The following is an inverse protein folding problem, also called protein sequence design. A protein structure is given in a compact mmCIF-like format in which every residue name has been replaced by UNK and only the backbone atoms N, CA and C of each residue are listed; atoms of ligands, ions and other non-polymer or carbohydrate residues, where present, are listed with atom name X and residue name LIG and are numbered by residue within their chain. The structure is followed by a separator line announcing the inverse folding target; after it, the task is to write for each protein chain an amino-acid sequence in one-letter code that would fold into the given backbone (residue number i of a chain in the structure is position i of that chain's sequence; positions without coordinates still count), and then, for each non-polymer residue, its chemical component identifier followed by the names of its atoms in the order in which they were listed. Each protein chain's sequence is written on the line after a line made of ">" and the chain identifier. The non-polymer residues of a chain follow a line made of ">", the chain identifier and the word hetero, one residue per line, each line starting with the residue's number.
data_IF_688699788702
#
_entry.id   IF_688699788702
#
_cell.length_a   1.000
_cell.length_b   1.000
_cell.length_c   1.000
_cell.angle_alpha   90.00
_cell.angle_beta   90.00
_cell.angle_gamma   90.00
#
_symmetry.space_group_name_H-M   'P 1'
#
loop_
_entity.id
_entity.type
_entity.pdbx_description
1 polymer ?
#
# COMPACT_ATOMS: atom_id res chain seq x y z
N UNK A 1 -14.84 -23.96 -11.32
CA UNK A 1 -14.85 -23.40 -10.12
C UNK A 1 -14.25 -22.13 -9.62
N UNK A 2 -14.86 -21.48 -8.81
CA UNK A 2 -13.69 -19.90 -8.43
C UNK A 2 -12.57 -20.71 -7.17
N UNK A 3 -11.96 -19.78 -7.49
CA UNK A 3 -10.79 -19.56 -6.98
C UNK A 3 -10.82 -19.41 -5.62
N UNK A 4 -9.91 -19.96 -5.05
CA UNK A 4 -9.42 -19.75 -3.25
C UNK A 4 -9.10 -18.23 -3.08
N UNK A 5 -9.44 -17.50 -2.79
CA UNK A 5 -8.90 -16.15 -2.96
C UNK A 5 -8.55 -15.54 -1.35
N UNK A 6 -8.67 -16.36 -0.46
CA UNK A 6 -7.90 -16.25 0.87
C UNK A 6 -6.31 -16.02 1.08
N UNK A 7 -5.80 -15.12 1.73
CA UNK A 7 -4.53 -14.69 1.91
C UNK A 7 -4.17 -14.09 3.09
N UNK A 8 -2.97 -13.93 3.60
CA UNK A 8 -2.47 -13.30 4.81
C UNK A 8 -1.94 -11.84 4.95
N UNK A 9 -2.71 -11.18 6.16
CA UNK A 9 -1.50 -9.81 6.39
C UNK A 9 -1.28 -10.04 7.60
N UNK A 10 0.29 -10.90 7.53
CA UNK A 10 0.88 -11.33 8.41
C UNK A 10 0.20 -12.59 9.12
N UNK A 11 0.05 -12.43 10.38
CA UNK A 11 -0.56 -14.05 10.48
C UNK A 11 -2.46 -13.93 11.00
N UNK A 12 -3.04 -12.77 10.52
CA UNK A 12 -4.14 -12.67 10.01
C UNK A 12 -4.75 -13.00 9.09
N UNK A 13 -5.75 -13.68 8.89
CA UNK A 13 -6.63 -14.57 7.56
C UNK A 13 -7.39 -13.46 7.05
N UNK A 14 -7.47 -13.22 5.70
CA UNK A 14 -8.65 -11.94 5.22
C UNK A 14 -8.98 -13.06 4.08
N UNK A 15 -10.57 -12.83 3.70
CA UNK A 15 -11.18 -13.35 2.37
C UNK A 15 -10.37 -13.53 1.18
N UNK A 16 -10.24 -12.36 1.06
CA UNK A 16 -9.10 -12.11 -0.19
C UNK A 16 -8.36 -10.90 -0.20
N UNK A 17 -7.62 -10.69 -1.15
CA UNK A 17 -6.02 -9.99 -0.99
C UNK A 17 -6.60 -8.50 -1.36
N UNK A 18 -7.86 -7.67 -1.84
CA UNK A 18 -8.14 -6.90 -2.37
C UNK A 18 -8.45 -5.77 -1.22
N UNK A 19 -7.30 -4.92 -1.22
CA UNK A 19 -7.18 -3.41 -0.56
C UNK A 19 -7.55 -2.00 -0.77
N UNK A 20 -7.94 -1.00 -0.63
CA UNK A 20 -7.72 0.06 -0.30
C UNK A 20 -6.60 0.65 -0.60
N UNK A 21 -5.74 1.73 -1.45
CA UNK A 21 -4.57 2.25 -0.49
C UNK A 21 -4.49 3.21 0.33
N UNK A 22 -4.00 3.52 0.90
CA UNK A 22 -3.99 4.66 1.54
C UNK A 22 -4.20 5.89 1.20
N UNK A 23 -5.09 6.90 1.29
CA UNK A 23 -5.21 8.49 0.76
C UNK A 23 -5.96 8.65 -0.42
N UNK A 24 -6.80 7.71 -0.48
CA UNK A 24 -7.73 7.16 -1.62
C UNK A 24 -9.44 6.67 -1.40
N UNK A 25 -9.16 6.11 -0.22
CA UNK A 25 -10.26 5.95 0.44
C UNK A 25 -11.10 6.37 1.66
N UNK A 26 -10.32 7.71 2.17
CA UNK A 26 -10.83 8.06 3.33
C UNK A 26 -10.41 7.19 4.66
N UNK A 27 -11.69 7.15 5.02
CA UNK A 27 -11.89 6.16 5.94
C UNK A 27 -13.09 5.35 5.71
N UNK A 28 -13.55 5.21 4.24
CA UNK A 28 -14.24 4.07 3.52
C UNK A 28 -15.92 4.97 3.50
N UNK A 29 -15.83 5.70 4.13
CA UNK A 29 -17.61 6.31 4.54
C UNK A 29 -18.05 6.48 2.69
N UNK A 30 -16.99 7.11 2.01
CA UNK A 30 -17.88 7.52 0.59
C UNK A 30 -17.69 6.41 -0.08
N UNK A 31 -17.09 5.22 -0.23
CA UNK A 31 -16.87 3.86 -1.01
C UNK A 31 -17.88 3.31 -0.44
N UNK A 32 -18.58 3.16 1.13
CA UNK A 32 -19.30 2.98 1.54
C UNK A 32 -20.99 3.19 0.75
N UNK A 33 -21.08 4.15 -0.04
CA UNK A 33 -22.39 4.55 -1.04
C UNK A 33 -22.28 3.46 -2.24
N UNK A 34 -21.13 2.65 -2.65
CA UNK A 34 -21.07 2.43 -3.88
C UNK A 34 -20.85 0.45 -3.69
N UNK A 35 -20.60 0.25 -2.39
CA UNK A 35 -20.39 -0.85 -2.48
C UNK A 35 -20.09 -1.09 -0.61
N UNK A 36 -20.60 -2.58 -0.47
CA UNK A 36 -20.42 -3.10 1.01
C UNK A 36 -18.49 -3.38 1.11
N UNK A 37 -18.42 -2.29 2.13
CA UNK A 37 -17.03 -2.47 2.18
C UNK A 37 -16.15 -3.06 2.71
N UNK A 38 -16.91 -3.95 3.27
CA UNK A 38 -17.02 -5.68 4.25
C UNK A 38 -16.52 -7.05 3.45
N UNK A 39 -16.71 -6.37 2.02
CA UNK A 39 -16.74 -7.70 0.81
C UNK A 39 -15.30 -7.40 0.38
N UNK A 40 -14.31 -6.58 0.79
CA UNK A 40 -12.78 -6.50 0.27
C UNK A 40 -12.18 -6.84 1.50
N UNK A 41 -10.83 -7.03 1.06
CA UNK A 41 -9.92 -8.18 2.15
C UNK A 41 -9.92 -7.09 3.35
N UNK A 42 -9.38 -5.24 2.68
CA UNK A 42 -9.49 -4.47 3.61
C UNK A 42 -9.81 -3.19 3.53
N UNK A 43 -10.24 -1.99 4.55
CA UNK A 43 -9.98 -0.32 4.06
C UNK A 43 -8.57 -0.26 4.62
N UNK A 44 -7.60 0.00 3.62
CA UNK A 44 -5.93 1.27 4.33
C UNK A 44 -6.66 2.28 4.45
N UNK A 45 -6.81 2.68 5.68
CA UNK A 45 -7.39 4.29 5.65
C UNK A 45 -6.20 5.76 5.14
N UNK A 46 -7.02 6.84 5.63
CA UNK A 46 -5.92 7.69 4.92
C UNK A 46 -4.80 7.83 6.04
N UNK A 47 -3.64 7.87 5.87
CA UNK A 47 -2.77 8.43 7.18
C UNK A 47 -3.14 9.21 8.10
N UNK A 48 -2.80 8.42 9.50
CA UNK A 48 -3.12 9.56 10.86
C UNK A 48 -1.83 9.78 10.98
N UNK A 49 -2.37 11.25 11.84
CA UNK A 49 -1.39 12.24 12.45
C UNK A 49 -1.90 12.11 13.65
N UNK A 50 -0.89 12.60 14.59
CA UNK A 50 -1.17 12.73 16.33
C UNK A 50 -2.09 14.11 16.23
N UNK A 51 -1.50 15.38 15.45
CA UNK A 51 -2.57 16.43 15.60
C UNK A 51 -3.70 16.34 14.12
N UNK A 52 -4.36 17.36 14.38
CA UNK A 52 -5.05 17.62 12.61
C UNK A 52 -4.19 18.36 12.27
N UNK A 53 -4.29 18.06 10.63
CA UNK A 53 -3.62 18.94 9.88
C UNK A 53 -4.09 18.91 8.59
N UNK A 54 -4.58 20.50 8.10
CA UNK A 54 -4.75 21.09 7.03
C UNK A 54 -4.38 20.60 5.47
N UNK A 55 -3.16 20.17 5.63
CA UNK A 55 -2.61 19.98 4.67
C UNK A 55 -1.64 21.19 3.52
N UNK A 56 -1.72 20.94 2.69
CA UNK A 56 -1.11 21.64 1.50
C UNK A 56 -1.95 22.93 0.91
N UNK A 57 -1.53 23.81 0.56
CA UNK A 57 -2.35 24.71 -0.43
C UNK A 57 -3.02 24.12 -1.77
N UNK A 58 -4.39 24.41 -2.33
CA UNK A 58 -4.30 24.21 -3.61
C UNK A 58 -3.86 25.22 -4.49
N UNK A 59 -3.74 24.77 -6.22
CA UNK A 59 -3.72 23.31 -6.81
C UNK A 59 -3.03 22.13 -6.09
N UNK A 60 -3.30 21.27 -5.47
CA UNK A 60 -2.76 19.92 -4.72
C UNK A 60 -2.99 18.62 -5.43
N UNK A 61 -3.26 18.72 -6.91
CA UNK A 61 -3.74 17.25 -7.60
C UNK A 61 -3.57 18.14 -8.78
N UNK A 62 -3.18 17.46 -9.87
CA UNK A 62 -2.98 17.54 -11.09
C UNK A 62 -2.79 16.03 -11.85
N UNK A 63 -3.98 16.14 -12.91
CA UNK A 63 -3.80 14.75 -14.04
C UNK A 63 -2.79 14.62 -15.01
N UNK A 64 -2.22 13.53 -15.48
CA UNK A 64 -1.49 13.38 -15.81
C UNK A 64 -1.74 12.44 -17.40
N UNK A 65 -0.93 12.08 -18.28
CA UNK A 65 -1.76 11.43 -19.49
C UNK A 65 -2.25 10.07 -19.23
N UNK A 66 -1.16 9.65 -18.25
CA UNK A 66 -1.69 8.07 -17.60
C UNK A 66 -1.46 8.16 -15.87
N UNK A 67 -2.22 9.31 -15.71
CA UNK A 67 -2.00 8.98 -13.82
C UNK A 67 -2.40 10.01 -13.66
N UNK A 68 -1.64 10.62 -12.02
CA UNK A 68 -2.27 12.03 -11.38
C UNK A 68 -0.99 12.25 -10.56
N UNK A 69 -0.50 13.49 -10.24
CA UNK A 69 -0.03 14.29 -9.76
C UNK A 69 -0.92 13.95 -8.31
N UNK A 70 -0.23 13.74 -7.01
CA UNK A 70 -0.77 14.70 -5.70
C UNK A 70 0.17 15.58 -4.79
N UNK A 71 -0.25 16.38 -4.43
CA UNK A 71 0.61 17.33 -3.25
C UNK A 71 -0.49 17.72 -2.13
N UNK A 72 -0.85 16.48 -1.33
CA UNK A 72 -1.77 16.79 -0.44
C UNK A 72 -1.49 17.41 0.90
N UNK A 73 -0.31 17.14 1.23
CA UNK A 73 0.26 17.32 2.91
C UNK A 73 -0.75 16.21 4.42
N UNK A 74 -0.64 15.10 3.71
CA UNK A 74 -1.44 14.97 5.03
C UNK A 74 -2.74 15.24 5.76
N UNK A 75 -3.22 15.27 4.90
CA UNK A 75 -4.73 16.16 5.39
C UNK A 75 -5.46 15.51 6.52
N UNK A 76 -5.66 15.65 7.62
CA UNK A 76 -6.48 14.59 8.20
C UNK A 76 -7.14 15.28 10.19
N UNK A 77 -8.18 14.56 10.44
CA UNK A 77 -8.66 15.13 11.80
C UNK A 77 -7.79 15.02 12.81
N UNK A 78 -6.58 14.08 12.71
CA UNK A 78 -5.59 13.23 13.58
C UNK A 78 -6.14 12.48 14.80
N UNK A 79 -5.40 11.38 15.23
CA UNK A 79 -5.77 10.10 16.10
C UNK A 79 -7.00 10.11 16.95
N UNK A 80 -7.28 11.68 17.69
CA UNK A 80 -8.24 11.30 18.78
C UNK A 80 -9.78 11.41 17.74
N UNK A 81 -10.26 12.23 17.03
CA UNK A 81 -11.76 12.01 16.14
C UNK A 81 -10.81 11.39 14.99
N UNK A 82 -10.27 10.12 14.63
CA UNK A 82 -10.08 9.22 14.20
C UNK A 82 -10.54 7.77 15.41
N UNK A 83 -10.53 7.83 16.13
CA UNK A 83 -10.60 6.74 17.09
C UNK A 83 -11.89 7.24 17.73
N UNK A 84 -12.40 8.16 17.63
CA UNK A 84 -14.15 8.41 18.18
C UNK A 84 -14.85 8.43 17.18
N UNK A 85 -14.33 8.48 16.19
CA UNK A 85 -15.19 8.94 14.80
C UNK A 85 -15.50 7.87 13.77
N UNK A 86 -13.79 7.66 13.77
CA UNK A 86 -13.68 6.59 12.02
C UNK A 86 -13.71 5.23 11.96
N UNK A 87 -12.89 5.18 13.15
CA UNK A 87 -12.56 3.49 13.25
C UNK A 87 -13.80 2.92 13.65
N UNK A 88 -14.40 3.40 14.65
CA UNK A 88 -16.11 2.83 15.53
C UNK A 88 -16.74 2.37 14.36
N UNK A 89 -16.85 3.35 13.06
CA UNK A 89 -18.01 3.58 11.75
C UNK A 89 -16.92 2.50 10.95
N UNK A 90 -15.78 2.52 10.61
CA UNK A 90 -15.30 1.37 9.85
C UNK A 90 -15.75 -0.45 10.68
N UNK A 91 -15.88 -0.41 11.59
CA UNK A 91 -16.09 -1.27 12.63
C UNK A 91 -17.30 -1.93 12.25
N UNK A 92 -18.67 -1.04 12.46
CA UNK A 92 -19.95 -0.91 12.57
C UNK A 92 -19.91 -1.65 11.39
N UNK A 93 -19.72 -1.42 10.07
CA UNK A 93 -19.92 -1.63 8.72
C UNK A 93 -19.00 -3.03 8.84
N UNK A 94 -18.32 -4.01 9.56
CA UNK A 94 -17.81 -5.42 9.36
C UNK A 94 -16.37 -5.21 8.77
N UNK A 95 -15.88 -4.04 8.40
CA UNK A 95 -14.66 -3.65 7.46
C UNK A 95 -13.57 -4.33 8.40
N UNK A 96 -12.50 -4.85 7.88
CA UNK A 96 -11.22 -4.75 8.62
C UNK A 96 -10.77 -3.35 8.24
N UNK A 97 -9.75 -3.04 9.22
CA UNK A 97 -9.34 -1.71 9.62
C UNK A 97 -7.60 -1.65 9.11
N UNK A 98 -6.99 -1.80 8.37
CA UNK A 98 -5.61 -1.06 8.03
C UNK A 98 -5.41 0.05 8.23
N UNK A 99 -4.64 0.71 9.77
CA UNK A 99 -4.79 1.93 10.17
C UNK A 99 -3.61 2.72 9.50
N UNK A 100 -3.37 3.19 8.47
CA UNK A 100 -2.10 4.06 8.57
C UNK A 100 -2.20 4.86 8.61
N UNK A 101 -0.31 5.05 9.00
CA UNK A 101 -0.01 6.20 10.04
C UNK A 101 1.13 6.91 9.94
N UNK A 102 1.33 8.33 9.89
CA UNK A 102 3.15 9.07 9.99
C UNK A 102 2.55 10.42 10.97
N UNK A 103 3.93 10.38 10.67
CA UNK A 103 4.72 11.12 11.93
C UNK A 103 5.75 11.76 11.48
N UNK A 104 6.39 13.15 11.99
CA UNK A 104 6.95 13.89 11.71
C UNK A 104 8.55 13.67 12.82
N UNK A 105 8.80 12.80 13.91
CA UNK A 105 9.38 12.21 14.39
C UNK A 105 9.35 10.90 15.05
N UNK A 106 10.78 9.97 15.24
CA UNK A 106 9.78 8.47 15.60
C UNK A 106 9.51 8.03 17.02
N UNK A 107 9.64 9.51 17.47
CA UNK A 107 8.15 9.66 18.82
C UNK A 107 6.93 9.55 18.71
N UNK A 108 6.76 10.43 17.45
CA UNK A 108 5.30 10.44 17.04
C UNK A 108 4.71 9.41 16.49
N UNK A 109 5.54 8.51 15.86
CA UNK A 109 5.37 7.40 15.36
C UNK A 109 4.75 6.20 16.34
N UNK A 110 5.63 6.39 17.41
CA UNK A 110 5.83 5.08 18.15
C UNK A 110 4.16 5.65 19.35
N UNK A 111 3.79 6.95 20.01
CA UNK A 111 2.48 7.41 20.85
C UNK A 111 1.61 6.58 19.40
N UNK A 112 1.56 6.89 18.26
CA UNK A 112 0.32 6.89 17.17
C UNK A 112 0.19 5.00 17.38
N UNK A 113 1.55 4.60 17.18
CA UNK A 113 1.16 2.79 17.48
C UNK A 113 0.81 2.75 18.92
N UNK A 114 0.96 2.99 19.88
CA UNK A 114 0.58 2.71 21.42
C UNK A 114 -1.06 3.00 21.51
N UNK A 115 -1.09 4.45 20.78
CA UNK A 115 -2.67 4.76 21.05
C UNK A 115 -3.67 3.98 19.98
N UNK A 116 -3.14 3.57 18.68
CA UNK A 116 -3.86 2.22 18.27
C UNK A 116 -3.89 0.97 18.64
N UNK A 117 -2.73 0.44 19.48
CA UNK A 117 -2.71 -0.72 20.01
C UNK A 117 -4.15 -0.43 21.77
N UNK A 118 -4.18 0.39 22.02
CA UNK A 118 -5.16 0.18 23.00
C UNK A 118 -6.82 0.12 22.10
N UNK A 119 -6.65 0.43 21.26
CA UNK A 119 -7.85 1.09 20.43
C UNK A 119 -8.06 -0.53 19.77
N UNK A 120 -9.73 -0.76 20.11
CA UNK A 120 -10.04 -2.30 19.56
C UNK A 120 -10.39 -2.74 18.09
N UNK A 121 -10.26 -3.11 17.63
CA UNK A 121 -10.52 -3.53 16.50
C UNK A 121 -9.38 -2.93 15.33
N UNK A 122 -8.46 -2.49 15.24
CA UNK A 122 -7.59 -2.41 14.53
C UNK A 122 -6.64 -3.60 14.10
N UNK A 123 -7.07 -3.79 12.69
CA UNK A 123 -6.79 -5.09 11.79
C UNK A 123 -5.00 -4.91 12.07
N UNK A 124 -4.16 -4.35 11.16
CA UNK A 124 -3.03 -4.01 11.52
C UNK A 124 -2.34 -2.18 11.32
N UNK A 125 -1.58 -2.23 11.20
CA UNK A 125 -0.80 -0.83 11.35
C UNK A 125 -0.09 -1.05 10.02
N UNK A 126 -0.04 0.12 8.86
CA UNK A 126 0.98 0.62 7.93
C UNK A 126 1.82 2.04 8.33
N UNK A 127 3.07 1.75 8.37
CA UNK A 127 4.01 3.05 8.65
C UNK A 127 3.98 3.75 7.72
N UNK A 128 3.48 4.72 7.08
CA UNK A 128 3.33 5.90 6.19
C UNK A 128 5.25 6.56 6.05
N UNK A 129 6.04 5.69 5.83
CA UNK A 129 7.70 6.34 6.21
C UNK A 129 8.02 7.09 4.87
N UNK A 130 7.13 6.66 4.50
CA UNK A 130 7.24 7.35 2.49
C UNK A 130 6.65 8.59 1.82
N UNK A 131 6.52 9.25 2.95
CA UNK A 131 5.86 10.89 2.79
C UNK A 131 6.70 11.83 2.45
N UNK A 132 6.74 11.94 0.60
CA UNK A 132 7.57 13.43 0.39
C UNK A 132 7.37 14.39 1.27
N UNK A 133 6.01 15.20 1.88
CA UNK A 133 5.40 15.79 1.94
C UNK A 133 5.25 16.66 3.70
N UNK A 134 6.69 16.10 4.50
CA UNK A 134 7.10 16.37 5.31
C UNK A 134 8.29 17.77 5.09
N UNK A 135 7.57 18.61 5.30
CA UNK A 135 8.30 20.02 3.72
C UNK A 135 9.75 20.87 4.97
N UNK A 136 9.50 20.41 6.36
CA UNK A 136 10.55 21.04 7.92
C UNK A 136 11.56 20.61 7.68
N UNK A 137 11.97 19.47 7.76
CA UNK A 137 13.34 19.03 8.18
C UNK A 137 14.13 18.40 7.08
N UNK A 138 13.92 17.79 5.67
CA UNK A 138 14.47 17.07 4.81
C UNK A 138 15.37 16.01 5.00
N UNK A 139 14.50 14.94 5.82
CA UNK A 139 14.07 14.14 6.47
C UNK A 139 13.24 12.98 5.84
N UNK A 140 13.39 12.73 4.79
CA UNK A 140 12.32 11.13 4.36
C UNK A 140 13.00 9.91 4.74
N UNK A 141 12.34 9.62 5.89
CA UNK A 141 12.50 8.38 6.47
C UNK A 141 12.68 7.26 5.66
N UNK A 142 11.86 7.46 4.60
CA UNK A 142 11.89 6.40 3.42
C UNK A 142 12.94 5.83 2.47
N UNK A 143 13.87 6.96 2.35
CA UNK A 143 15.38 7.04 1.45
C UNK A 143 16.24 6.74 2.43
N UNK A 144 16.50 6.49 3.72
CA UNK A 144 17.65 5.77 4.50
C UNK A 144 17.35 4.94 5.41
N UNK A 145 18.19 3.98 5.12
CA UNK A 145 17.89 2.51 5.66
C UNK A 145 17.81 2.38 7.64
N UNK A 146 18.37 3.33 7.60
CA UNK A 146 18.60 3.43 9.14
C UNK A 146 17.44 4.25 10.07
N UNK A 147 16.99 5.58 8.90
CA UNK A 147 15.80 6.34 9.56
C UNK A 147 14.71 5.35 9.64
N UNK A 148 14.59 4.44 8.37
CA UNK A 148 13.68 3.42 8.34
C UNK A 148 13.29 2.34 9.28
N UNK A 149 14.44 1.90 9.84
CA UNK A 149 14.33 0.74 10.89
C UNK A 149 14.13 1.77 11.72
N UNK A 150 15.07 2.84 12.26
CA UNK A 150 14.40 3.73 13.62
C UNK A 150 12.88 3.77 14.10
N UNK A 151 12.36 4.11 13.04
CA UNK A 151 10.81 4.25 12.60
C UNK A 151 9.51 3.02 12.81
N UNK A 152 10.00 1.90 12.48
CA UNK A 152 9.64 0.95 12.41
C UNK A 152 10.16 -0.30 14.09
N UNK A 153 11.07 -0.19 14.72
CA UNK A 153 11.23 -0.55 15.31
C UNK A 153 10.54 0.73 16.93
N UNK A 154 10.51 1.34 16.46
CA UNK A 154 10.03 2.46 17.63
C UNK A 154 8.18 1.92 17.71
N UNK A 155 7.25 1.52 16.60
CA UNK A 155 6.02 1.29 15.99
C UNK A 155 5.99 0.15 16.29
N UNK A 156 6.70 -0.92 16.15
CA UNK A 156 6.70 -2.56 16.70
C UNK A 156 6.83 -2.45 18.07
N UNK A 157 7.82 -1.58 18.57
CA UNK A 157 8.18 -1.91 20.44
C UNK A 157 6.40 -1.34 21.05
N UNK A 158 5.91 -0.44 20.48
CA UNK A 158 4.70 0.24 21.06
C UNK A 158 3.15 -0.69 20.40
N UNK A 159 3.14 -1.28 19.11
CA UNK A 159 2.20 -2.06 18.77
C UNK A 159 2.08 -3.86 19.58
N UNK A 160 0.82 -3.53 19.94
CA UNK A 160 0.49 -5.43 20.28
C UNK A 160 1.24 -6.04 19.06
N UNK A 161 1.63 -7.18 20.15
CA UNK A 161 1.85 -8.76 19.23
C UNK A 161 0.84 -9.07 17.81
N UNK A 162 -0.56 -8.75 18.58
CA UNK A 162 -1.48 -9.52 17.74
C UNK A 162 -2.07 -8.31 16.67
N UNK A 163 -1.17 -7.13 16.91
CA UNK A 163 -1.60 -6.19 15.62
C UNK A 163 -0.22 -6.66 14.44
N UNK A 164 -0.30 -7.19 13.36
CA UNK A 164 0.70 -6.97 12.05
C UNK A 164 1.10 -5.29 11.72
N UNK A 165 2.45 -5.30 11.67
CA UNK A 165 3.20 -3.62 11.62
C UNK A 165 3.48 -4.44 9.89
N UNK A 166 3.03 -3.40 8.98
CA UNK A 166 3.81 -2.79 7.59
C UNK A 166 4.32 -1.91 7.62
N UNK A 167 5.44 -1.85 6.67
CA UNK A 167 6.06 -0.33 6.93
C UNK A 167 5.96 -0.46 4.91
N UNK A 168 5.72 0.80 4.51
CA UNK A 168 5.47 1.43 3.19
C UNK A 168 6.72 1.96 2.97
N UNK A 169 7.45 1.41 1.72
CA UNK A 169 8.46 1.76 1.31
C UNK A 169 7.98 2.80 0.28
N UNK A 170 8.88 3.86 0.05
CA UNK A 170 9.23 4.50 -1.33
C UNK A 170 9.41 3.80 -2.64
N UNK A 171 9.38 4.08 -3.73
CA UNK A 171 10.27 3.93 -5.10
C UNK A 171 11.48 5.08 -5.63
N UNK A 172 11.15 5.99 -4.43
CA UNK A 172 12.38 7.27 -5.09
C UNK A 172 13.16 6.71 -4.02
N UNK A 173 14.00 5.54 -4.52
CA UNK A 173 15.46 5.22 -4.25
C UNK A 173 16.12 4.35 -4.89
N UNK A 174 17.39 4.11 -4.75
CA UNK A 174 18.19 3.36 -5.53
C UNK A 174 18.30 1.98 -5.13
N UNK A 175 18.31 1.58 -4.24
CA UNK A 175 18.07 0.17 -3.62
C UNK A 175 16.88 0.12 -2.66
N UNK A 176 15.96 -0.18 -3.17
CA UNK A 176 15.00 -0.99 -2.52
C UNK A 176 14.65 -1.80 -1.55
N UNK A 177 15.93 -2.65 -1.71
CA UNK A 177 15.94 -4.33 -1.06
C UNK A 177 16.50 -3.65 0.05
N UNK A 178 17.36 -3.06 -0.19
CA UNK A 178 18.17 -2.16 1.38
C UNK A 178 17.11 -1.38 2.38
N UNK A 179 15.97 -0.96 1.80
CA UNK A 179 15.26 -0.05 2.51
C UNK A 179 14.51 -1.14 3.54
N UNK A 180 14.18 -2.28 2.62
CA UNK A 180 13.22 -3.68 2.83
C UNK A 180 13.72 -4.26 3.70
N UNK A 181 15.30 -4.71 3.85
CA UNK A 181 15.92 -4.96 4.63
C UNK A 181 16.19 -4.75 6.07
N UNK A 182 16.28 -3.57 6.32
CA UNK A 182 16.30 -2.61 7.31
C UNK A 182 14.61 -2.36 7.90
N UNK A 183 13.94 -2.44 7.37
CA UNK A 183 12.30 -2.36 7.95
C UNK A 183 11.57 -3.93 8.30
N UNK A 184 12.24 -4.34 7.73
CA UNK A 184 12.29 -6.57 8.25
C UNK A 184 13.31 -6.57 9.87
N UNK A 185 14.32 -6.31 9.55
CA UNK A 185 15.45 -6.40 10.63
C UNK A 185 14.63 -5.74 12.07
N UNK A 186 13.92 -4.66 12.00
CA UNK A 186 13.52 -3.88 13.05
C UNK A 186 12.18 -4.35 12.94
N UNK A 187 12.09 -5.60 12.69
CA UNK A 187 10.51 -5.92 13.13
C UNK A 187 9.34 -5.74 12.42
N UNK A 188 9.26 -5.67 11.28
CA UNK A 188 8.00 -5.22 10.17
C UNK A 188 7.75 -6.52 9.86
N UNK A 189 6.50 -7.21 10.45
CA UNK A 189 5.73 -8.39 9.77
C UNK A 189 5.43 -8.24 8.31
N UNK A 190 5.63 -7.08 7.54
CA UNK A 190 5.14 -7.60 6.38
C UNK A 190 5.41 -6.28 5.40
N UNK A 191 5.49 -5.81 4.10
CA UNK A 191 5.97 -4.81 3.52
C UNK A 191 4.51 -4.03 2.78
N UNK A 192 4.21 -3.15 2.40
CA UNK A 192 3.78 -2.26 1.81
C UNK A 192 4.39 -1.15 0.43
N UNK A 193 4.15 -1.83 -0.81
CA UNK A 193 4.82 -0.88 -1.54
C UNK A 193 4.54 -1.34 -3.20
N UNK A 194 4.24 -0.09 -3.45
CA UNK A 194 5.27 1.17 -3.64
C UNK A 194 4.19 2.26 -3.98
N UNK A 195 5.08 2.91 -2.50
CA UNK A 195 4.32 4.80 -2.14
C UNK A 195 4.31 5.34 -4.44
N UNK A 196 3.77 6.68 -4.20
CA UNK A 196 3.76 7.42 -5.12
C UNK A 196 5.13 7.43 -5.69
N UNK A 197 5.57 8.06 -6.93
CA UNK A 197 6.58 8.41 -7.47
C UNK A 197 6.84 9.58 -7.40
N UNK A 198 7.68 10.62 -7.10
CA UNK A 198 8.52 11.94 -7.19
C UNK A 198 8.06 12.50 -8.69
N UNK A 199 7.37 13.56 -8.75
CA UNK A 199 7.02 13.82 -10.49
C UNK A 199 6.68 15.36 -10.44
N UNK A 200 6.31 15.85 -11.25
CA UNK A 200 5.99 17.22 -11.23
C UNK A 200 5.63 17.69 -13.13
N UNK A 201 4.45 18.60 -12.87
CA UNK A 201 3.96 18.84 -13.96
C UNK A 201 4.17 20.58 -14.44
N UNK A 202 4.15 21.08 -15.65
CA UNK A 202 4.33 22.12 -15.56
C UNK A 202 2.92 22.75 -16.75
N UNK A 203 1.24 23.32 -16.08
CA UNK A 203 1.15 23.58 -17.35
C UNK A 203 1.58 24.47 -18.27
N UNK A 204 1.66 24.51 -19.53
CA UNK A 204 2.04 25.06 -20.81
C UNK A 204 1.35 26.35 -20.84
N UNK A 205 -0.24 26.55 -20.56
CA UNK A 205 -0.79 27.51 -21.12
C UNK A 205 -0.57 28.75 -19.80
N UNK A 206 -0.64 28.77 -18.39
CA UNK A 206 -0.15 29.36 -17.47
C UNK A 206 1.27 29.51 -16.90
N UNK A 207 1.82 28.45 -18.04
CA UNK A 207 3.73 28.80 -18.07
C UNK A 207 4.23 28.73 -16.46
N UNK A 208 3.04 27.52 -15.66
CA UNK A 208 3.76 27.90 -14.18
C UNK A 208 3.44 26.07 -13.45
N UNK A 209 3.89 25.86 -12.91
CA UNK A 209 4.10 24.58 -11.66
C UNK A 209 2.19 24.48 -11.52
N UNK A 210 1.93 23.16 -11.93
CA UNK A 210 0.35 22.56 -11.69
C UNK A 210 0.19 22.42 -10.37
N UNK A 211 1.18 22.02 -9.68
CA UNK A 211 0.94 22.09 -8.67
C UNK A 211 1.40 23.11 -7.19
N UNK A 212 0.44 23.54 -6.52
CA UNK A 212 0.95 24.64 -5.32
C UNK A 212 2.35 24.41 -4.94
N UNK A 213 2.43 23.29 -4.26
CA UNK A 213 3.70 22.68 -3.90
C UNK A 213 4.91 22.33 -4.82
N UNK A 214 4.79 22.69 -6.12
CA UNK A 214 5.69 22.68 -7.24
C UNK A 214 5.79 20.82 -7.61
N UNK A 215 6.37 20.04 -7.18
CA UNK A 215 6.35 18.69 -6.78
C UNK A 215 4.80 17.66 -6.19
N UNK A 216 4.52 16.95 -6.79
CA UNK A 216 3.81 15.61 -5.69
C UNK A 216 3.78 14.55 -6.47
N UNK A 217 3.44 13.39 -5.46
CA UNK A 217 3.78 12.04 -5.83
C UNK A 217 2.85 11.63 -7.48
N UNK A 218 3.47 11.11 -7.99
CA UNK A 218 3.23 10.08 -9.39
C UNK A 218 1.81 9.68 -9.01
N UNK A 219 0.80 8.80 -9.02
CA UNK A 219 0.18 7.38 -9.23
C UNK A 219 -0.59 7.19 -10.67
N UNK A 220 -1.22 5.72 -10.55
CA UNK A 220 -2.37 5.28 -11.63
C UNK A 220 -1.08 4.78 -12.58
N UNK A 221 -1.82 4.06 -14.03
CA UNK A 221 -1.03 3.42 -14.56
C UNK A 221 0.48 3.58 -15.21
N UNK A 222 0.75 4.97 -15.43
CA UNK A 222 1.96 5.20 -15.28
C UNK A 222 3.43 3.99 -14.80
N UNK A 223 3.12 4.19 -13.50
CA UNK A 223 4.15 3.68 -12.25
C UNK A 223 3.66 2.30 -12.17
N UNK A 224 2.71 1.61 -12.93
CA UNK A 224 2.72 0.10 -12.90
C UNK A 224 4.29 -0.69 -12.72
N UNK A 225 4.78 -0.81 -14.24
CA UNK A 225 6.10 -1.27 -14.32
C UNK A 225 6.90 -1.06 -13.16
N UNK A 226 7.29 0.21 -12.42
CA UNK A 226 7.97 0.61 -11.68
C UNK A 226 7.83 -0.61 -9.94
N UNK A 227 6.33 -0.80 -9.88
CA UNK A 227 5.49 -1.31 -8.56
C UNK A 227 5.95 -2.74 -8.98
N UNK A 228 6.05 -3.64 -10.41
CA UNK A 228 6.56 -4.66 -10.93
C UNK A 228 7.70 -4.77 -10.03
N UNK A 229 8.61 -4.13 -10.92
CA UNK A 229 10.25 -4.19 -10.35
C UNK A 229 10.65 -4.30 -8.83
N UNK A 230 10.13 -3.01 -8.34
CA UNK A 230 10.40 -2.97 -6.83
C UNK A 230 9.43 -4.20 -6.26
N UNK A 231 8.15 -4.94 -6.22
CA UNK A 231 7.71 -6.01 -5.64
C UNK A 231 9.05 -7.12 -6.58
N UNK A 232 9.29 -7.16 -7.55
CA UNK A 232 10.15 -8.72 -8.17
C UNK A 232 11.60 -8.67 -7.03
N UNK A 233 12.15 -7.20 -6.71
CA UNK A 233 13.40 -7.43 -6.79
C UNK A 233 13.26 -8.04 -4.71
N UNK A 234 11.86 -6.87 -4.16
CA UNK A 234 12.38 -7.41 -2.55
C UNK A 234 11.60 -9.10 -2.65
N UNK A 235 11.23 -9.14 -3.36
CA UNK A 235 10.12 -11.15 -3.31
C UNK A 235 11.66 -11.49 -3.53
N UNK A 236 12.23 -11.12 -4.23
CA UNK A 236 13.65 -12.48 -4.94
C UNK A 236 14.31 -12.38 -3.57
N UNK A 237 14.75 -10.93 -2.68
CA UNK A 237 15.66 -10.66 -1.64
C UNK A 237 14.94 -11.19 -0.28
N UNK A 238 13.25 -11.48 -0.39
CA UNK A 238 12.52 -11.95 1.12
C UNK A 238 11.61 -12.65 0.59
N UNK A 239 11.58 -14.42 0.16
CA UNK A 239 10.67 -14.87 -0.28
C UNK A 239 9.43 -15.09 0.76
N UNK A 240 9.52 -15.35 2.03
CA UNK A 240 8.60 -15.60 2.95
C UNK A 240 7.75 -13.77 3.86
N UNK A 241 8.39 -12.81 3.30
CA UNK A 241 7.71 -11.82 3.99
C UNK A 241 6.74 -11.48 3.22
N UNK A 242 5.70 -11.26 3.64
CA UNK A 242 4.27 -10.78 3.30
C UNK A 242 4.26 -9.34 2.49
N UNK A 243 3.72 -9.85 1.34
CA UNK A 243 3.75 -7.94 0.49
C UNK A 243 2.44 -7.15 0.33
N UNK A 244 2.20 -6.34 0.65
CA UNK A 244 0.96 -5.57 -0.50
C UNK A 244 1.35 -5.12 -1.30
N UNK A 245 1.06 -5.58 -2.55
CA UNK A 245 1.73 -4.52 -3.64
C UNK A 245 0.44 -3.37 -4.28
N UNK A 246 1.14 -2.38 -4.78
CA UNK A 246 0.51 -0.90 -5.16
C UNK A 246 1.17 -0.39 -6.37
N UNK A 247 0.29 0.18 -7.29
CA UNK A 247 1.28 1.14 -7.98
C UNK A 247 0.28 0.70 -9.45
N UNK A 248 -0.54 1.56 -9.95
CA UNK A 248 -1.21 1.29 -11.44
C UNK A 248 -2.32 0.49 -11.53
N UNK A 249 -2.68 -0.34 -10.28
CA UNK A 249 -4.02 -1.23 -10.76
C UNK A 249 -4.91 -0.61 -11.17
N UNK A 250 -5.80 -1.17 -12.46
CA UNK A 250 -7.17 -0.83 -12.61
C UNK A 250 -7.99 -2.03 -13.41
N UNK A 251 -7.23 -3.22 -12.99
CA UNK A 251 -8.04 -4.52 -13.70
C UNK A 251 -7.38 -5.64 -12.45
N UNK A 252 -8.30 -6.84 -12.95
CA UNK A 252 -7.96 -8.05 -12.24
C UNK A 252 -6.94 -8.17 -13.03
N UNK A 253 -6.65 -7.99 -14.28
CA UNK A 253 -5.75 -8.75 -15.07
C UNK A 253 -4.11 -7.55 -14.23
N UNK A 254 -4.28 -6.37 -13.91
CA UNK A 254 -2.99 -5.79 -13.46
C UNK A 254 -2.72 -6.34 -12.10
N UNK A 255 -3.51 -6.50 -11.06
CA UNK A 255 -3.92 -7.74 -9.88
C UNK A 255 -2.75 -8.82 -10.33
N UNK A 256 -3.56 -9.81 -11.12
CA UNK A 256 -2.85 -10.94 -11.24
C UNK A 256 -1.01 -10.79 -11.54
N UNK A 257 -0.82 -9.53 -12.47
CA UNK A 257 0.61 -9.19 -12.55
C UNK A 257 1.51 -8.64 -11.46
N UNK A 258 1.09 -8.36 -10.55
CA UNK A 258 1.49 -7.60 -9.05
C UNK A 258 1.82 -9.02 -8.21
N UNK A 259 0.56 -10.14 -8.03
CA UNK A 259 0.60 -11.36 -7.67
C UNK A 259 1.78 -11.98 -8.29
N UNK A 260 2.01 -12.10 -9.46
CA UNK A 260 3.26 -12.97 -9.85
C UNK A 260 4.09 -12.38 -9.64
N UNK A 261 4.51 -11.10 -9.82
CA UNK A 261 6.16 -10.85 -8.89
C UNK A 261 6.03 -10.77 -7.93
N UNK A 262 5.23 -11.29 -6.65
CA UNK A 262 4.92 -11.24 -5.61
C UNK A 262 4.15 -10.72 -4.52
N UNK A 263 3.78 -10.23 -4.75
CA UNK A 263 2.17 -9.40 -3.98
C UNK A 263 1.58 -10.31 -3.51
N UNK A 264 1.31 -10.41 -1.72
CA UNK A 264 0.28 -11.48 -1.24
C UNK A 264 -1.08 -10.48 -1.70
N UNK A 265 -0.97 -9.62 -1.32
CA UNK A 265 -2.34 -8.81 -1.23
C UNK A 265 -1.97 -7.27 -2.06
N UNK A 266 -3.13 -7.39 -2.77
CA UNK A 266 -2.74 -6.24 -3.80
C UNK A 266 -4.23 -4.86 -3.39
N UNK A 267 -3.29 -3.42 -3.23
CA UNK A 267 -4.20 -2.49 -2.86
C UNK A 267 -4.89 -1.23 -3.96
N UNK A 268 -5.78 -1.25 -4.41
CA UNK A 268 -6.47 -0.23 -5.35
C UNK A 268 -6.32 1.19 -4.87
N UNK A 269 -5.99 2.25 -5.65
CA UNK A 269 -5.30 3.44 -5.38
C UNK A 269 -6.26 4.32 -6.51
N UNK A 270 -5.79 4.98 -7.29
CA UNK A 270 -6.18 6.37 -8.07
C UNK A 270 -7.20 5.53 -8.97
N UNK A 271 -6.92 4.58 -9.43
CA UNK A 271 -8.75 4.15 -10.28
C UNK A 271 -10.23 4.38 -9.17
N UNK A 272 -9.93 4.33 -7.88
CA UNK A 272 -10.79 4.84 -7.02
C UNK A 272 -11.57 6.15 -7.38
N UNK A 273 -11.18 7.19 -7.44
CA UNK A 273 -11.12 8.46 -7.98
C UNK A 273 -12.04 8.64 -8.99
N UNK A 274 -11.68 7.39 -10.23
CA UNK A 274 -12.65 7.36 -11.32
C UNK A 274 -13.84 6.29 -11.47
N UNK A 275 -13.12 5.12 -10.61
CA UNK A 275 -14.38 4.42 -10.37
C UNK A 275 -14.46 4.06 -9.11
N UNK A 276 -15.29 4.36 -8.43
CA UNK A 276 -15.73 4.47 -6.76
C UNK A 276 -15.70 2.76 -6.44
N UNK A 277 -16.18 1.87 -7.38
CA UNK A 277 -16.60 0.82 -7.54
C UNK A 277 -15.56 -0.56 -7.51
N UNK A 278 -14.06 0.44 -7.98
CA UNK A 278 -13.20 -0.42 -8.85
C UNK A 278 -12.68 -1.59 -7.77
N UNK A 279 -12.53 -1.52 -6.21
CA UNK A 279 -11.91 -2.64 -5.72
C UNK A 279 -13.43 -3.72 -5.40
N UNK A 280 -14.18 -3.35 -5.30
CA UNK A 280 -15.15 -4.99 -5.95
C UNK A 280 -15.38 -5.47 -7.18
N UNK A 281 -14.80 -4.71 -8.10
CA UNK A 281 -14.99 -5.07 -9.68
C UNK A 281 -13.27 -5.79 -9.80
N UNK A 282 -12.55 -5.14 -9.40
CA UNK A 282 -11.48 -5.80 -9.86
C UNK A 282 -11.33 -7.46 -8.56
N UNK A 283 -11.79 -7.12 -7.69
CA UNK A 283 -11.76 -8.88 -7.33
C UNK A 283 -12.54 -9.51 -7.99
N UNK A 284 -13.92 -9.50 -8.54
CA UNK A 284 -14.29 -9.73 -9.55
C UNK A 284 -13.64 -10.72 -10.26
N UNK A 285 -12.67 -9.33 -11.16
CA UNK A 285 -11.94 -9.63 -12.32
C UNK A 285 -11.02 -10.81 -12.36
N UNK A 286 -10.58 -10.77 -10.51
CA UNK A 286 -8.94 -11.57 -10.36
C UNK A 286 -9.68 -12.87 -10.55
N UNK A 287 -10.90 -13.15 -9.87
CA UNK A 287 -11.22 -14.23 -9.48
C UNK A 287 -12.12 -15.32 -10.95
N UNK A 288 -12.10 -14.30 -12.12
CA UNK A 288 -12.17 -14.64 -13.36
C UNK A 288 -11.19 -14.89 -13.62
N UNK A 289 -9.91 -13.70 -13.21
CA UNK A 289 -8.91 -14.19 -14.39
C UNK A 289 -7.87 -15.50 -13.89
N UNK A 290 -8.10 -15.71 -12.59
CA UNK A 290 -7.28 -16.80 -12.33
C UNK A 290 -8.16 -18.55 -13.05
N UNK A 291 -9.33 -18.22 -12.59
CA UNK A 291 -10.01 -19.50 -12.91
C UNK A 291 -10.33 -19.38 -14.28
N UNK A 292 -10.16 -18.67 -15.54
CA UNK A 292 -9.70 -18.91 -16.61
C UNK A 292 -8.17 -19.65 -16.65
N UNK A 293 -7.11 -19.61 -15.86
CA UNK A 293 -6.21 -20.02 -16.15
C UNK A 293 -5.95 -21.47 -15.18
N UNK A 294 -7.22 -21.77 -14.75
CA UNK A 294 -6.86 -22.85 -13.83
C UNK A 294 -6.36 -22.94 -12.55
N UNK A 295 -6.51 -22.03 -12.16
CA UNK A 295 -5.99 -21.33 -10.76
C UNK A 295 -6.75 -22.05 -9.32
N UNK A 296 -6.77 -22.90 -8.79
CA UNK A 296 -7.35 -23.35 -7.36
C UNK A 296 -7.14 -22.47 -6.28
N UNK A 297 -5.96 -22.29 -6.12
CA UNK A 297 -5.49 -20.94 -4.80
C UNK A 297 -4.64 -20.22 -5.11
N UNK A 298 -4.81 -18.80 -4.84
CA UNK A 298 -4.15 -17.90 -4.86
C UNK A 298 -2.92 -17.72 -4.58
N UNK A 299 -2.51 -18.52 -3.54
CA UNK A 299 -1.43 -18.71 -2.85
C UNK A 299 -0.22 -19.35 -3.04
N UNK A 300 -1.24 -20.28 -4.53
CA UNK A 300 0.20 -20.97 -5.44
C UNK A 300 0.65 -20.45 -6.69
N UNK A 301 -0.22 -18.94 -7.25
CA UNK A 301 0.70 -18.08 -8.11
C UNK A 301 1.55 -16.64 -7.39
N UNK A 302 1.31 -16.36 -6.37
CA UNK A 302 2.25 -15.81 -5.30
C UNK A 302 3.05 -15.71 -5.61
N UNK A 303 4.37 -14.86 -6.23
CA UNK A 303 5.63 -14.86 -6.89
C UNK A 303 5.94 -15.87 -8.21
N UNK A 304 4.95 -16.11 -8.81
CA UNK A 304 5.22 -17.91 -9.90
C UNK A 304 6.28 -17.52 -10.86
N UNK A 305 5.89 -15.96 -11.16
CA UNK A 305 6.95 -15.61 -11.89
C UNK A 305 8.36 -15.11 -11.72
N UNK A 306 9.11 -16.11 -10.67
CA UNK A 306 10.11 -15.89 -10.74
C UNK A 306 10.27 -17.80 -10.76
N UNK A 307 9.54 -18.22 -10.98
CA UNK A 307 9.80 -19.86 -11.38
C UNK A 307 10.29 -20.29 -12.56
N UNK A 308 10.20 -19.54 -13.74
CA UNK A 308 10.90 -19.74 -15.30
C UNK A 308 12.21 -20.39 -15.25
N UNK A 309 13.13 -19.78 -14.71
CA UNK A 309 14.48 -19.95 -14.92
C UNK A 309 14.39 -21.69 -14.09
N UNK A 310 13.83 -22.35 -13.28
CA UNK A 310 14.43 -22.95 -12.78
C UNK A 310 13.27 -24.12 -13.29
N UNK A 311 12.29 -24.21 -13.94
CA UNK A 311 11.37 -24.84 -15.14
C UNK A 311 11.99 -24.80 -16.55
N UNK A 312 12.77 -23.97 -16.72
CA UNK A 312 14.00 -24.08 -18.38
C UNK A 312 14.82 -24.55 -17.76
N UNK A 313 15.71 -24.56 -16.87
CA UNK A 313 17.11 -25.48 -16.27
C UNK A 313 16.29 -26.76 -16.14
N UNK A 314 15.36 -27.47 -15.63
CA UNK A 314 14.84 -28.78 -15.64
C UNK A 314 14.31 -29.33 -17.08
N UNK A 315 13.60 -28.93 -18.09
CA UNK A 315 13.39 -28.84 -19.37
C UNK A 315 14.82 -29.34 -19.94
N UNK A 316 15.96 -28.34 -19.96
CA UNK A 316 17.11 -28.55 -20.69
C UNK A 316 18.21 -29.78 -19.94
N UNK A 317 17.95 -30.17 -18.93
CA UNK A 317 18.22 -31.05 -18.05
C UNK A 317 17.23 -32.42 -18.78
N UNK A 318 16.09 -32.51 -19.20
CA UNK A 318 15.95 -33.55 -19.01
C UNK A 318 15.81 -33.73 -20.85
N UNK A 319 16.36 -32.80 -21.67
CA UNK A 319 16.43 -33.21 -23.46
C UNK A 319 18.19 -33.82 -23.50
N UNK A 320 18.47 -34.13 -22.37
CA UNK A 320 20.36 -34.75 -22.36
C UNK A 320 20.06 -35.49 -22.08
N UNK A 321 19.28 -36.78 -22.57
CA UNK A 321 19.16 -38.69 -22.81
C UNK A 321 19.03 -38.91 -23.97
#
# INVERSE_FOLDING_TARGET
>A
MAADLRTRLGHIELPNPILTASGCAGSGRELAQFFDVSKIGAIVTKSVMLAPRAGRPTPRMAETPSGMLNSIGLQGPGIDAFLQRDLPWLLSRGARAVVSIAGGTVEEYAELAGRLSDAAGVTAIEVNISCPNVEDRGQVFACDPGAAAAVTEAVRGRARYDIPVFAKLSPDVTDIVSIARSCVSAGADGLSMINTLLGMSIDPDTMRPALAGLTGGLSGPAIRPIAVRCIWQVREAFPDVPIIGMGGVRTGQDAVELILAGANMVSVGTTIFHDPSACVRILRELDEELTKRGVERLADVVGLAHEPRAAARRKRAGNVL
#
